data_IF_108163857628
#
_entry.id   IF_108163857628
#
_cell.length_a   1.000
_cell.length_b   1.000
_cell.length_c   1.000
_cell.angle_alpha   90.00
_cell.angle_beta   90.00
_cell.angle_gamma   90.00
#
_symmetry.space_group_name_H-M   'P 1'
#
loop_
_entity.id
_entity.type
_entity.pdbx_description
1 polymer ?
#
# COMPACT_ATOMS: atom_id res chain seq x y z
N UNK A 1 -45.31 10.15 -12.38
CA UNK A 1 -43.94 9.43 -13.62
C UNK A 1 -43.89 8.80 -13.02
N UNK A 2 -44.25 7.51 -13.80
CA UNK A 2 -43.28 5.80 -13.55
C UNK A 2 -42.68 5.84 -14.95
N UNK A 3 -41.25 6.16 -14.12
CA UNK A 3 -39.57 6.34 -15.07
C UNK A 3 -39.39 4.69 -14.76
N UNK A 4 -39.54 3.81 -15.50
CA UNK A 4 -38.50 2.39 -14.97
C UNK A 4 -37.02 2.95 -14.74
N UNK A 5 -36.82 2.67 -13.63
CA UNK A 5 -35.19 2.75 -12.98
C UNK A 5 -34.81 1.48 -12.90
N UNK A 6 -34.25 1.24 -14.36
CA UNK A 6 -33.31 0.28 -14.40
C UNK A 6 -32.04 0.37 -14.39
N UNK A 7 -31.61 1.06 -13.99
CA UNK A 7 -30.08 1.51 -13.40
C UNK A 7 -29.90 2.54 -12.28
N UNK A 8 -29.48 2.89 -11.24
CA UNK A 8 -29.19 3.67 -10.34
C UNK A 8 -28.28 4.73 -11.12
N UNK A 9 -27.78 5.98 -10.70
CA UNK A 9 -26.44 6.45 -10.84
C UNK A 9 -25.37 5.87 -9.91
N UNK A 10 -24.67 6.59 -10.00
CA UNK A 10 -22.54 6.17 -9.47
C UNK A 10 -23.18 6.83 -7.62
N UNK A 11 -23.60 8.03 -8.41
CA UNK A 11 -23.84 8.63 -6.94
C UNK A 11 -24.88 8.06 -5.99
N UNK A 12 -26.30 7.62 -6.24
CA UNK A 12 -27.15 7.39 -5.69
C UNK A 12 -27.00 5.94 -5.27
N UNK A 13 -25.69 5.10 -5.80
CA UNK A 13 -25.38 4.45 -4.80
C UNK A 13 -24.71 4.09 -4.47
N UNK A 14 -23.73 5.40 -4.09
CA UNK A 14 -22.64 5.53 -3.13
C UNK A 14 -23.66 6.08 -1.87
N UNK A 15 -25.09 7.10 -1.82
CA UNK A 15 -25.13 7.41 -0.85
C UNK A 15 -26.16 6.51 -0.43
N UNK A 16 -27.44 5.34 -1.20
CA UNK A 16 -27.75 4.40 -0.62
C UNK A 16 -26.63 3.63 0.26
N UNK A 17 -25.42 2.91 -0.25
CA UNK A 17 -24.65 2.20 0.46
C UNK A 17 -24.24 2.93 1.83
N UNK A 18 -23.89 4.32 2.19
CA UNK A 18 -23.26 4.90 2.96
C UNK A 18 -24.44 5.70 3.50
N UNK A 19 -26.15 5.43 3.55
CA UNK A 19 -27.28 5.85 4.43
C UNK A 19 -27.32 3.89 5.22
N UNK A 20 -27.16 3.11 4.38
CA UNK A 20 -27.55 1.57 5.28
C UNK A 20 -26.57 1.46 6.08
N UNK A 21 -25.32 1.62 5.78
CA UNK A 21 -24.13 1.79 6.73
C UNK A 21 -24.23 2.55 8.42
N UNK A 22 -24.87 3.27 7.94
CA UNK A 22 -25.05 4.66 9.00
C UNK A 22 -26.42 4.07 9.83
N UNK A 23 -27.17 4.08 9.04
CA UNK A 23 -28.87 4.24 10.17
C UNK A 23 -28.24 2.32 10.71
N UNK A 24 -27.82 1.67 10.21
CA UNK A 24 -27.74 0.28 10.71
C UNK A 24 -26.51 0.46 12.39
N UNK A 25 -25.47 1.14 12.00
CA UNK A 25 -25.08 1.50 13.04
C UNK A 25 -25.66 2.64 14.02
N UNK A 26 -26.18 3.59 14.47
CA UNK A 26 -26.74 4.21 15.14
C UNK A 26 -27.90 3.17 15.86
N UNK A 27 -28.68 1.97 15.40
CA UNK A 27 -29.28 1.31 16.13
C UNK A 27 -28.76 0.65 16.67
N UNK A 28 -29.91 -0.19 17.52
CA UNK A 28 -29.16 -0.90 19.54
C UNK A 28 -28.65 -2.52 18.44
N UNK A 29 -28.16 -2.61 19.10
CA UNK A 29 -27.06 -4.30 19.16
C UNK A 29 -27.38 -5.42 18.73
N UNK A 30 -29.11 -5.20 18.84
CA UNK A 30 -29.46 -6.54 17.93
C UNK A 30 -29.87 -6.31 16.44
N UNK A 31 -29.25 -5.11 15.35
CA UNK A 31 -29.23 -4.99 14.44
C UNK A 31 -27.87 -5.20 14.00
N UNK A 32 -27.10 -5.39 14.53
CA UNK A 32 -25.37 -5.31 14.49
C UNK A 32 -24.77 -6.33 13.75
N UNK A 33 -25.60 -7.49 14.08
CA UNK A 33 -24.70 -8.95 13.13
C UNK A 33 -26.16 -9.23 11.87
N UNK A 34 -27.09 -8.35 11.89
CA UNK A 34 -27.98 -8.70 11.17
C UNK A 34 -26.88 -7.84 9.51
N UNK A 35 -27.50 -8.46 7.80
CA UNK A 35 -27.48 -7.61 7.34
C UNK A 35 -27.50 -5.96 7.46
N UNK A 36 -27.12 -5.06 6.84
CA UNK A 36 -27.45 -3.33 7.55
C UNK A 36 -29.01 -2.94 6.36
N UNK A 37 -28.94 -4.10 5.30
CA UNK A 37 -30.39 -3.80 4.24
C UNK A 37 -31.53 -4.02 4.95
N UNK A 38 -31.74 -5.20 5.97
CA UNK A 38 -32.81 -5.87 6.81
C UNK A 38 -32.84 -4.71 7.86
N UNK A 39 -32.62 -3.61 8.72
CA UNK A 39 -33.15 -2.75 9.04
C UNK A 39 -33.78 -1.53 8.46
N UNK A 40 -33.18 -1.29 7.35
CA UNK A 40 -33.74 -0.62 5.81
C UNK A 40 -34.85 -1.14 5.54
N UNK A 41 -34.99 -2.62 5.39
CA UNK A 41 -36.54 -2.90 5.02
C UNK A 41 -37.44 -2.84 5.70
N UNK A 42 -37.33 -3.33 7.37
CA UNK A 42 -37.96 -2.68 8.42
C UNK A 42 -38.45 -1.26 8.55
N UNK A 43 -37.77 -0.51 8.12
CA UNK A 43 -37.89 0.84 8.28
C UNK A 43 -39.02 1.25 7.24
N UNK A 44 -38.35 0.85 5.79
CA UNK A 44 -39.30 0.99 4.95
C UNK A 44 -40.78 0.41 5.16
N UNK A 45 -40.82 -0.38 5.43
CA UNK A 45 -42.16 -1.65 6.11
C UNK A 45 -43.04 -0.14 6.24
N UNK A 46 -42.45 -0.36 7.67
CA UNK A 46 -43.09 0.87 9.13
C UNK A 46 -43.37 2.04 8.13
N UNK A 47 -43.07 3.00 7.72
CA UNK A 47 -43.07 4.09 6.61
C UNK A 47 -44.47 3.49 5.35
N UNK A 48 -44.35 2.70 4.93
CA UNK A 48 -45.12 1.88 3.94
C UNK A 48 -47.05 1.85 5.15
N UNK A 49 -46.84 1.25 5.86
CA UNK A 49 -47.85 0.86 6.53
C UNK A 49 -48.47 2.20 7.16
N UNK A 50 -47.69 3.59 7.98
CA UNK A 50 -47.90 4.22 8.11
C UNK A 50 -47.28 5.70 7.92
N UNK A 51 -47.72 6.51 6.53
CA UNK A 51 -46.88 7.59 6.02
C UNK A 51 -46.17 8.91 7.36
N UNK A 52 -46.74 8.47 8.52
CA UNK A 52 -45.90 9.84 9.24
C UNK A 52 -46.14 8.77 10.58
N UNK A 53 -45.08 7.47 10.58
CA UNK A 53 -44.80 7.22 11.86
C UNK A 53 -44.91 8.25 13.42
N UNK A 54 -45.32 8.28 14.65
CA UNK A 54 -44.74 8.82 15.60
C UNK A 54 -43.09 8.49 15.89
N UNK A 55 -42.42 9.55 16.53
CA UNK A 55 -40.87 9.34 16.50
C UNK A 55 -40.54 8.10 17.34
N UNK A 56 -41.10 7.99 18.74
CA UNK A 56 -41.96 6.42 19.64
C UNK A 56 -41.58 5.25 18.52
N UNK A 57 -42.38 5.12 17.65
CA UNK A 57 -42.47 3.84 16.87
C UNK A 57 -41.27 3.61 16.18
N UNK A 58 -40.70 5.18 15.46
CA UNK A 58 -39.38 4.47 15.02
C UNK A 58 -38.24 4.17 16.03
N UNK A 59 -38.26 4.70 16.77
CA UNK A 59 -37.37 4.57 18.37
C UNK A 59 -37.25 3.66 18.73
N UNK A 60 -38.68 2.70 18.89
CA UNK A 60 -39.21 1.25 19.24
C UNK A 60 -37.82 0.20 18.48
N UNK A 61 -38.51 0.82 17.01
CA UNK A 61 -38.18 -0.49 15.99
C UNK A 61 -36.42 -0.57 16.14
N UNK A 62 -35.61 0.50 15.72
CA UNK A 62 -34.43 1.21 15.63
C UNK A 62 -33.58 0.71 17.03
N UNK A 63 -34.27 1.21 17.79
CA UNK A 63 -33.57 1.65 19.40
C UNK A 63 -32.99 2.92 19.47
N UNK A 64 -32.74 3.97 18.55
CA UNK A 64 -32.08 4.66 18.52
C UNK A 64 -32.58 5.97 19.14
N UNK A 65 -31.38 6.59 20.00
CA UNK A 65 -31.66 7.68 20.99
C UNK A 65 -32.37 8.85 20.01
N UNK A 66 -33.01 9.87 20.95
CA UNK A 66 -33.59 11.10 20.69
C UNK A 66 -32.47 11.95 19.66
N UNK A 67 -30.99 11.57 20.11
CA UNK A 67 -30.17 12.59 18.97
C UNK A 67 -30.09 11.29 18.06
N UNK A 68 -29.84 10.16 17.75
CA UNK A 68 -29.49 9.54 16.47
C UNK A 68 -30.65 9.94 15.60
N UNK A 69 -32.02 9.65 16.24
CA UNK A 69 -32.97 10.12 15.48
C UNK A 69 -33.41 11.44 14.85
N UNK A 70 -32.41 12.49 15.14
CA UNK A 70 -33.04 14.14 14.59
C UNK A 70 -31.30 14.05 13.81
N UNK A 71 -30.49 13.17 13.93
CA UNK A 71 -29.12 13.05 13.01
C UNK A 71 -29.24 12.71 11.83
N UNK A 72 -30.00 11.54 11.74
CA UNK A 72 -30.39 10.78 10.74
C UNK A 72 -31.11 11.29 9.94
N UNK A 73 -31.73 12.24 10.28
CA UNK A 73 -33.10 12.79 9.71
C UNK A 73 -32.63 14.22 8.83
N UNK A 74 -31.14 14.92 9.46
CA UNK A 74 -30.95 15.86 8.98
C UNK A 74 -29.67 15.66 7.99
N UNK A 75 -28.91 14.54 8.41
CA UNK A 75 -27.75 14.03 7.65
C UNK A 75 -28.25 13.63 6.07
N UNK A 76 -29.38 12.47 6.21
CA UNK A 76 -29.70 12.20 5.00
C UNK A 76 -31.89 12.66 4.41
N UNK A 77 -32.06 13.73 4.88
CA UNK A 77 -33.20 14.80 4.65
C UNK A 77 -34.21 13.76 5.45
N UNK A 78 -35.27 14.56 5.18
CA UNK A 78 -36.53 13.49 5.70
C UNK A 78 -36.97 12.47 5.89
N UNK A 79 -37.06 11.84 7.23
CA UNK A 79 -36.46 10.04 6.99
C UNK A 79 -37.84 9.70 6.44
N UNK A 80 -39.24 10.19 6.50
CA UNK A 80 -40.32 9.85 5.53
C UNK A 80 -40.26 9.99 3.46
N UNK A 81 -39.18 10.90 3.35
CA UNK A 81 -39.03 10.85 2.16
C UNK A 81 -37.72 9.93 1.71
N UNK A 82 -37.03 9.94 2.24
CA UNK A 82 -35.92 8.84 2.60
C UNK A 82 -36.43 7.57 2.42
N UNK A 83 -37.31 7.03 3.31
CA UNK A 83 -37.74 5.57 3.58
C UNK A 83 -38.59 5.45 2.24
N UNK A 84 -39.26 6.19 1.64
CA UNK A 84 -40.50 6.44 0.34
C UNK A 84 -38.90 6.07 -0.69
N UNK A 85 -37.55 6.43 -0.72
CA UNK A 85 -36.75 6.54 -1.94
C UNK A 85 -35.90 5.25 -1.44
N UNK A 86 -35.76 5.12 -0.56
CA UNK A 86 -34.94 3.48 -0.30
C UNK A 86 -36.24 2.26 -0.52
N UNK A 87 -37.29 2.74 -0.56
CA UNK A 87 -38.52 1.26 -0.61
C UNK A 87 -38.82 1.27 -2.61
N UNK A 88 -38.21 2.41 -3.25
CA UNK A 88 -38.55 2.40 -4.24
C UNK A 88 -36.97 2.03 -4.88
N UNK A 89 -35.58 2.21 -4.30
CA UNK A 89 -34.33 1.97 -4.86
C UNK A 89 -33.42 0.61 -4.38
N UNK A 90 -33.92 0.56 -2.99
CA UNK A 90 -33.04 -0.87 -2.37
C UNK A 90 -33.17 -2.06 -3.30
N UNK A 91 -34.22 -2.36 -3.65
CA UNK A 91 -33.98 -3.94 -4.42
C UNK A 91 -33.42 -3.64 -5.75
N UNK A 92 -33.04 -2.69 -6.41
CA UNK A 92 -32.35 -1.98 -7.45
C UNK A 92 -31.03 -2.01 -7.18
N UNK A 93 -29.96 -1.81 -5.92
CA UNK A 93 -29.23 -1.92 -5.85
C UNK A 93 -28.53 -3.09 -5.82
N UNK A 94 -26.99 -2.54 -6.51
CA UNK A 94 -25.97 -3.62 -7.09
C UNK A 94 -25.50 -4.41 -6.10
N UNK A 95 -25.39 -5.78 -6.10
CA UNK A 95 -24.79 -6.16 -4.73
C UNK A 95 -23.51 -6.85 -5.29
N UNK A 96 -22.44 -5.77 -5.50
CA UNK A 96 -21.18 -6.30 -5.86
C UNK A 96 -20.41 -6.95 -4.79
N UNK A 97 -20.13 -8.17 -5.62
CA UNK A 97 -18.83 -9.28 -5.09
C UNK A 97 -17.24 -8.53 -4.67
N UNK A 98 -16.98 -8.69 -3.43
CA UNK A 98 -15.87 -8.30 -2.92
C UNK A 98 -14.63 -9.16 -4.18
N UNK A 99 -14.10 -9.08 -4.73
CA UNK A 99 -12.68 -9.71 -5.83
C UNK A 99 -12.09 -10.48 -4.32
N UNK A 100 -11.55 -11.92 -5.04
CA UNK A 100 -11.32 -13.09 -4.09
C UNK A 100 -9.70 -12.66 -4.46
N UNK A 101 -9.37 -11.60 -5.33
CA UNK A 101 -7.90 -11.51 -6.03
C UNK A 101 -6.63 -11.48 -4.83
N UNK A 102 -6.85 -10.90 -3.79
CA UNK A 102 -6.07 -10.20 -2.93
C UNK A 102 -5.22 -11.54 -2.53
N UNK A 103 -5.62 -12.76 -1.55
CA UNK A 103 -5.25 -13.99 -1.53
C UNK A 103 -4.38 -14.42 -1.78
N UNK A 104 -4.54 -14.97 -3.20
CA UNK A 104 -3.42 -15.25 -3.79
C UNK A 104 -1.64 -14.67 -4.45
N UNK A 105 -2.76 -13.12 -4.75
CA UNK A 105 -1.27 -12.40 -4.57
C UNK A 105 -0.55 -11.95 -3.52
N UNK A 106 -1.41 -12.10 -1.92
CA UNK A 106 -0.49 -11.87 -0.73
C UNK A 106 0.50 -13.37 -0.67
N UNK A 107 -0.33 -14.86 -1.28
CA UNK A 107 0.95 -15.78 -1.26
C UNK A 107 2.04 -15.80 -2.28
N UNK A 108 1.47 -15.05 -3.36
CA UNK A 108 3.27 -15.59 -4.30
C UNK A 108 3.78 -14.29 -3.87
N UNK A 109 3.42 -13.02 -3.84
CA UNK A 109 4.40 -11.59 -2.87
C UNK A 109 5.29 -11.94 -1.95
N UNK A 110 4.44 -12.81 -0.88
CA UNK A 110 5.01 -13.28 0.57
C UNK A 110 6.24 -14.07 0.48
N UNK A 111 6.10 -15.36 -0.50
CA UNK A 111 7.11 -16.24 -1.05
C UNK A 111 7.93 -15.46 -1.20
N UNK A 112 7.79 -15.00 -2.49
CA UNK A 112 8.48 -14.22 -3.52
C UNK A 112 9.84 -13.31 -2.31
N UNK A 113 9.28 -12.27 -1.83
CA UNK A 113 9.56 -11.29 -0.60
C UNK A 113 10.43 -12.27 0.32
N UNK A 114 10.13 -13.12 0.81
CA UNK A 114 10.36 -14.13 1.74
C UNK A 114 12.36 -14.39 1.24
N UNK A 115 12.03 -15.15 -0.28
CA UNK A 115 12.76 -15.75 -0.79
C UNK A 115 14.04 -14.78 -1.19
N UNK A 116 13.62 -13.71 -1.52
CA UNK A 116 14.63 -12.69 -1.94
C UNK A 116 15.08 -11.85 -0.38
N UNK A 117 14.86 -12.02 0.88
CA UNK A 117 15.02 -11.54 2.01
C UNK A 117 16.35 -12.73 2.15
N UNK A 118 16.02 -13.80 2.11
CA UNK A 118 16.66 -14.79 2.67
C UNK A 118 18.03 -15.08 1.84
N UNK A 119 17.69 -14.74 0.32
CA UNK A 119 19.15 -14.35 -0.54
C UNK A 119 20.06 -13.75 -0.40
N UNK A 120 19.10 -12.37 -0.37
CA UNK A 120 19.91 -11.18 0.58
C UNK A 120 20.92 -11.43 1.53
N UNK A 121 20.19 -11.79 2.55
CA UNK A 121 21.09 -12.47 3.88
C UNK A 121 22.38 -13.02 3.54
N UNK A 122 22.24 -14.33 2.96
CA UNK A 122 22.88 -15.60 2.49
C UNK A 122 23.90 -14.75 1.56
N UNK A 123 23.72 -13.71 0.82
CA UNK A 123 24.80 -12.94 -0.38
C UNK A 123 25.43 -12.04 0.79
N UNK A 124 25.26 -11.53 1.77
CA UNK A 124 26.03 -10.00 2.74
C UNK A 124 26.85 -11.58 3.59
N UNK A 125 26.12 -12.49 3.93
CA UNK A 125 27.19 -13.40 4.77
C UNK A 125 28.49 -14.07 4.16
N UNK A 126 27.68 -14.51 2.77
CA UNK A 126 28.94 -15.28 1.91
C UNK A 126 29.75 -14.23 1.48
N UNK A 127 29.76 -12.79 0.85
CA UNK A 127 30.58 -12.06 0.31
C UNK A 127 31.19 -11.73 0.83
N UNK A 128 30.45 -10.52 2.09
CA UNK A 128 31.12 -9.39 2.65
C UNK A 128 31.40 -10.46 4.36
N UNK A 129 31.19 -11.53 4.79
CA UNK A 129 31.06 -11.75 5.94
C UNK A 129 30.36 -11.48 7.05
N UNK A 130 30.12 -10.37 7.10
CA UNK A 130 28.75 -9.39 7.84
C UNK A 130 27.61 -8.58 7.07
N UNK A 131 26.97 -8.33 8.44
CA UNK A 131 25.46 -7.64 8.05
C UNK A 131 25.80 -6.45 8.11
N UNK A 132 25.41 -5.79 7.39
CA UNK A 132 25.75 -4.27 7.28
C UNK A 132 24.04 -3.47 8.04
N UNK A 133 23.84 -1.94 8.78
CA UNK A 133 23.11 -1.40 9.25
C UNK A 133 21.70 -1.20 8.32
N UNK A 134 21.77 -0.85 7.06
CA UNK A 134 20.82 -1.00 6.12
C UNK A 134 20.77 -2.50 5.77
N UNK A 135 20.53 -3.81 6.00
CA UNK A 135 20.23 -4.98 6.39
C UNK A 135 19.73 -5.17 6.55
N UNK A 136 19.91 -4.74 8.28
CA UNK A 136 19.38 -4.52 9.39
C UNK A 136 17.73 -4.18 8.79
N UNK A 137 17.84 -2.43 8.53
CA UNK A 137 16.73 -1.75 7.65
C UNK A 137 15.92 -2.44 7.16
N UNK A 138 16.36 -3.04 5.95
CA UNK A 138 16.04 -4.58 4.97
C UNK A 138 14.66 -5.00 6.11
N UNK A 139 15.49 -5.80 7.12
CA UNK A 139 14.88 -6.71 7.47
C UNK A 139 13.37 -6.18 8.12
N UNK A 140 13.73 -5.21 8.81
CA UNK A 140 12.33 -4.33 9.52
C UNK A 140 11.33 -3.78 8.50
N UNK A 141 11.30 -3.56 7.18
CA UNK A 141 10.93 -3.05 6.25
C UNK A 141 10.25 -4.20 5.75
N UNK A 142 10.93 -5.69 6.07
CA UNK A 142 10.23 -6.63 5.20
C UNK A 142 9.28 -7.23 6.41
N UNK A 143 9.79 -7.13 8.06
CA UNK A 143 8.64 -7.55 8.85
C UNK A 143 6.99 -6.18 8.84
N UNK A 144 7.68 -5.06 8.41
CA UNK A 144 6.31 -4.16 8.30
C UNK A 144 5.64 -4.43 6.69
N UNK A 145 5.81 -4.85 6.22
CA UNK A 145 5.42 -4.97 4.79
C UNK A 145 4.50 -6.44 5.05
N UNK A 146 5.12 -7.33 5.86
CA UNK A 146 4.26 -8.84 6.27
C UNK A 146 3.03 -8.29 7.13
N UNK A 147 3.34 -7.22 8.28
CA UNK A 147 2.27 -6.86 8.84
C UNK A 147 1.15 -6.33 8.24
N UNK A 148 1.56 -5.14 7.27
CA UNK A 148 0.29 -4.49 6.54
C UNK A 148 -0.09 -5.27 5.57
N UNK A 149 0.61 -6.17 4.68
CA UNK A 149 0.02 -7.72 3.73
C UNK A 149 -1.05 -8.60 4.67
N UNK A 150 -0.84 -9.00 6.00
CA UNK A 150 -1.40 -9.81 6.82
C UNK A 150 -2.69 -8.84 7.27
N UNK A 151 -2.54 -7.76 7.56
CA UNK A 151 -3.61 -6.33 7.82
C UNK A 151 -4.72 -6.55 6.79
N UNK A 152 -4.48 -6.39 5.39
CA UNK A 152 -5.01 -6.62 3.92
C UNK A 152 -5.64 -7.57 3.80
N UNK A 153 -5.44 -8.64 4.17
CA UNK A 153 -6.34 -10.26 4.01
C UNK A 153 -6.99 -10.37 4.97
N UNK A 154 -6.56 -9.49 6.52
CA UNK A 154 -7.61 -10.02 6.99
C UNK A 154 -9.21 -8.64 7.24
N UNK A 155 -8.54 -7.46 6.92
CA UNK A 155 -9.35 -6.26 6.43
C UNK A 155 -10.39 -7.09 5.15
N UNK A 156 -10.22 -7.97 4.42
CA UNK A 156 -10.59 -8.58 3.36
C UNK A 156 -11.75 -10.06 3.87
N UNK A 157 -10.95 -10.71 4.47
CA UNK A 157 -11.75 -11.65 5.28
C UNK A 157 -12.96 -11.24 6.13
N UNK A 158 -12.50 -10.10 6.92
CA UNK A 158 -13.75 -9.40 7.99
C UNK A 158 -14.76 -8.84 6.97
N UNK A 159 -14.38 -8.53 6.03
CA UNK A 159 -15.62 -7.85 5.24
C UNK A 159 -16.06 -8.65 4.21
N UNK A 160 -15.69 -10.15 4.32
CA UNK A 160 -16.87 -10.97 3.95
C UNK A 160 -16.97 -10.96 2.04
N UNK A 161 -17.68 -11.71 1.78
CA UNK A 161 -18.29 -11.71 0.38
C UNK A 161 -18.82 -10.51 -0.31
N UNK A 162 -19.45 -9.50 0.03
CA UNK A 162 -19.71 -8.42 -0.47
C UNK A 162 -18.93 -7.04 -0.34
N UNK A 163 -18.79 -6.34 -1.73
CA UNK A 163 -18.21 -4.88 -1.56
C UNK A 163 -19.21 -3.95 -0.70
N UNK A 164 -20.47 -3.82 -1.07
CA UNK A 164 -21.48 -2.90 -0.44
C UNK A 164 -21.45 -2.88 1.49
N UNK A 165 -22.05 -1.67 1.13
CA UNK A 165 -22.11 -1.99 2.99
C UNK A 165 -23.45 -2.18 3.05
N UNK A 166 -24.44 -2.12 2.26
CA UNK A 166 -25.88 -2.27 2.84
C UNK A 166 -25.77 -4.30 3.03
N UNK A 167 -25.10 -4.96 2.21
CA UNK A 167 -24.96 -6.19 2.58
C UNK A 167 -24.30 -7.07 3.28
N UNK A 168 -23.82 -5.83 4.15
CA UNK A 168 -22.60 -6.53 5.18
C UNK A 168 -23.36 -6.22 6.59
N UNK A 169 -22.90 -6.98 7.89
CA UNK A 169 -23.28 -6.42 9.16
C UNK A 169 -22.53 -5.51 9.74
N UNK A 170 -22.81 -4.53 10.35
CA UNK A 170 -22.57 -3.08 11.41
C UNK A 170 -21.16 -3.76 11.63
N UNK A 171 -21.19 -4.90 12.76
CA UNK A 171 -19.55 -5.81 13.01
C UNK A 171 -18.80 -6.17 12.39
N UNK A 172 -19.31 -6.40 10.93
CA UNK A 172 -18.68 -6.64 9.82
C UNK A 172 -17.33 -5.63 8.99
N UNK A 173 -18.32 -4.48 9.10
CA UNK A 173 -17.96 -2.98 8.71
C UNK A 173 -16.85 -2.52 9.58
N UNK A 174 -17.32 -2.49 10.93
CA UNK A 174 -16.50 -1.82 11.71
C UNK A 174 -14.79 -2.71 12.14
N UNK A 175 -14.77 -4.19 12.18
CA UNK A 175 -13.62 -4.88 12.04
C UNK A 175 -12.66 -4.70 10.77
N UNK A 176 -13.58 -4.40 9.71
CA UNK A 176 -12.67 -3.99 8.13
C UNK A 176 -12.05 -2.90 8.03
N UNK A 177 -13.07 -1.64 8.63
CA UNK A 177 -12.29 -0.63 8.79
C UNK A 177 -11.63 -0.24 9.84
N UNK A 178 -11.70 -0.82 10.76
CA UNK A 178 -10.45 -0.70 11.97
C UNK A 178 -8.96 -1.28 11.10
N UNK A 179 -9.08 -2.24 10.35
CA UNK A 179 -8.09 -3.17 9.94
C UNK A 179 -7.61 -2.26 8.87
N UNK A 180 -8.57 -1.42 8.14
CA UNK A 180 -8.30 -0.51 6.82
C UNK A 180 -7.21 0.64 7.75
N UNK A 181 -7.50 1.03 8.23
CA UNK A 181 -7.28 2.48 9.28
C UNK A 181 -5.55 1.88 9.59
N UNK A 182 -6.01 0.94 10.29
CA UNK A 182 -4.31 0.56 11.01
C UNK A 182 -3.29 0.45 9.76
N UNK A 183 -3.90 -0.69 8.29
CA UNK A 183 -3.53 -0.26 7.51
C UNK A 183 -2.79 0.80 6.71
N UNK A 184 -3.26 1.91 6.77
CA UNK A 184 -3.09 3.21 6.40
C UNK A 184 -2.02 3.85 7.25
N UNK A 185 -1.92 4.03 8.18
CA UNK A 185 -1.25 4.24 8.90
C UNK A 185 -0.03 3.47 9.08
N UNK A 186 0.39 2.11 8.81
CA UNK A 186 1.46 1.36 8.78
C UNK A 186 1.94 1.36 7.29
N UNK A 187 1.20 1.53 6.52
CA UNK A 187 1.64 1.39 4.88
C UNK A 187 3.00 2.33 4.86
N UNK A 188 2.78 4.09 4.85
CA UNK A 188 4.10 5.07 5.04
C UNK A 188 5.31 4.44 5.41
N UNK A 189 4.84 3.34 6.84
CA UNK A 189 6.01 3.27 7.59
C UNK A 189 6.55 2.21 6.77
N UNK A 190 6.48 1.05 6.55
CA UNK A 190 7.05 -0.01 5.21
C UNK A 190 7.45 1.12 4.31
N UNK A 191 7.10 1.73 3.32
CA UNK A 191 7.48 1.72 2.14
C UNK A 191 8.73 2.75 2.24
N UNK A 192 8.81 4.01 3.81
CA UNK A 192 9.91 4.81 4.04
C UNK A 192 11.09 3.59 4.41
N UNK A 193 10.85 2.90 5.10
CA UNK A 193 12.02 1.70 5.71
C UNK A 193 12.40 0.62 4.38
N UNK A 194 11.73 0.92 3.50
CA UNK A 194 12.66 0.08 2.09
C UNK A 194 13.24 1.54 1.38
N UNK A 195 13.15 2.64 1.42
CA UNK A 195 13.11 3.55 0.89
C UNK A 195 14.86 4.14 1.58
N UNK A 196 14.81 4.48 2.72
CA UNK A 196 15.71 4.63 3.53
C UNK A 196 17.03 2.96 3.65
N UNK A 197 16.78 2.22 3.54
CA UNK A 197 17.31 0.87 3.48
C UNK A 197 18.12 0.87 2.34
N UNK A 198 17.30 1.42 1.01
CA UNK A 198 17.97 2.01 -0.66
C UNK A 198 18.90 2.82 -0.53
N UNK A 199 18.71 4.29 -0.23
CA UNK A 199 19.34 5.19 0.22
C UNK A 199 20.43 4.89 1.24
N UNK A 200 20.82 4.08 2.15
CA UNK A 200 21.53 4.07 3.05
C UNK A 200 22.56 3.28 2.28
N UNK A 201 22.23 2.20 1.27
CA UNK A 201 22.78 1.20 0.62
C UNK A 201 24.06 2.33 -0.45
N UNK A 202 23.01 2.85 -1.28
CA UNK A 202 24.01 4.09 -2.14
C UNK A 202 24.73 4.93 -1.32
N UNK A 203 24.16 5.84 -0.23
CA UNK A 203 25.26 6.67 0.55
C UNK A 203 26.26 5.63 1.09
N UNK A 204 26.72 4.34 1.14
CA UNK A 204 27.71 3.53 1.26
C UNK A 204 28.49 3.06 0.14
N UNK A 205 27.58 3.38 -1.28
CA UNK A 205 28.72 3.07 -2.42
C UNK A 205 29.56 4.33 -3.10
N UNK A 206 29.15 5.33 -2.60
CA UNK A 206 30.15 6.01 -3.84
C UNK A 206 29.94 7.46 -2.15
N UNK A 207 31.52 8.46 -2.49
CA UNK A 207 32.19 9.50 -1.98
C UNK A 207 31.90 10.52 -2.19
N UNK A 208 31.13 10.18 -4.01
CA UNK A 208 31.06 11.53 -4.96
C UNK A 208 30.11 12.47 -3.73
N UNK A 209 30.29 13.88 -3.49
CA UNK A 209 29.51 14.88 -2.94
C UNK A 209 28.02 14.86 -3.25
N UNK A 210 27.87 15.12 -4.96
CA UNK A 210 26.50 15.51 -5.72
C UNK A 210 25.61 14.32 -4.93
N UNK A 211 26.20 13.16 -5.10
CA UNK A 211 25.24 11.93 -4.98
C UNK A 211 25.08 11.66 -3.43
N UNK A 212 25.81 12.20 -2.30
CA UNK A 212 25.34 12.26 -0.88
C UNK A 212 24.08 13.41 -0.49
N UNK A 213 24.49 14.59 -1.29
CA UNK A 213 23.17 15.46 -1.42
C UNK A 213 21.96 14.89 -1.99
N UNK A 214 21.97 14.43 -2.70
CA UNK A 214 20.68 13.64 -3.36
C UNK A 214 20.22 12.43 -2.21
N UNK A 215 20.76 11.94 -2.04
CA UNK A 215 20.22 11.00 -0.94
C UNK A 215 19.51 11.63 0.64
N UNK A 216 20.54 12.96 1.14
CA UNK A 216 20.09 13.16 2.40
C UNK A 216 18.62 14.27 1.85
N UNK A 217 18.73 14.65 0.88
CA UNK A 217 17.12 15.65 0.12
C UNK A 217 16.35 14.76 0.01
N UNK A 218 16.86 13.04 -0.54
CA UNK A 218 15.58 12.40 -1.14
C UNK A 218 15.12 11.54 0.69
N UNK A 219 15.72 11.30 1.24
CA UNK A 219 15.88 10.70 2.51
C UNK A 219 14.86 11.33 3.29
N UNK A 220 15.25 12.87 3.58
CA UNK A 220 14.19 13.84 4.27
C UNK A 220 13.37 14.01 3.61
N UNK A 221 13.12 14.51 2.64
CA UNK A 221 11.42 14.26 1.91
C UNK A 221 10.61 12.92 2.13
N UNK A 222 11.39 12.30 1.64
CA UNK A 222 10.82 11.01 2.14
C UNK A 222 10.10 10.43 3.48
N UNK A 223 10.98 10.76 4.08
CA UNK A 223 10.88 10.98 6.01
C UNK A 223 9.72 11.66 5.88
N UNK A 224 10.00 12.69 5.56
CA UNK A 224 8.83 13.93 5.97
C UNK A 224 7.09 13.64 5.38
N UNK A 225 7.58 13.11 4.41
CA UNK A 225 5.90 13.01 3.65
C UNK A 225 5.36 11.38 4.19
N UNK A 226 6.05 10.50 4.58
CA UNK A 226 5.65 9.59 5.70
C UNK A 226 5.55 9.76 7.03
N UNK A 227 5.88 11.01 7.87
CA UNK A 227 5.61 11.39 9.11
C UNK A 227 4.28 11.74 8.61
N UNK A 228 4.11 12.59 8.04
CA UNK A 228 3.00 13.59 7.40
C UNK A 228 1.46 12.59 7.29
N UNK A 229 2.06 11.41 7.09
CA UNK A 229 0.53 10.78 6.32
C UNK A 229 0.24 9.60 7.54
N UNK A 230 1.51 9.21 8.39
CA UNK A 230 1.60 8.36 9.29
C UNK A 230 -0.04 9.50 10.19
N UNK A 231 1.26 10.49 10.76
CA UNK A 231 0.30 11.18 11.75
C UNK A 231 -1.16 11.60 10.92
N UNK A 232 -1.26 11.96 9.65
CA UNK A 232 -2.82 11.92 9.34
C UNK A 232 -3.71 11.08 9.57
N UNK A 233 -3.31 9.55 9.19
CA UNK A 233 -4.46 8.53 9.57
C UNK A 233 -4.69 8.06 11.02
N UNK A 234 -3.41 8.47 11.90
CA UNK A 234 -3.75 8.44 13.44
C UNK A 234 -4.62 9.55 13.74
N UNK A 235 -4.65 11.01 13.44
CA UNK A 235 -5.24 11.66 14.17
C UNK A 235 -6.33 12.26 13.11
N UNK A 236 -6.82 11.34 12.00
CA UNK A 236 -8.26 12.03 11.63
C UNK A 236 -9.27 12.34 12.00
N UNK A 237 -9.13 11.70 13.50
CA UNK A 237 -10.67 11.68 13.70
C UNK A 237 -10.45 11.71 15.32
N UNK A 238 -11.15 12.22 16.17
CA UNK A 238 -10.95 12.33 17.81
C UNK A 238 -11.23 11.17 18.34
N UNK A 239 -10.66 10.66 19.05
CA UNK A 239 -10.57 8.79 19.20
C UNK A 239 -11.42 7.92 20.26
N UNK A 240 -12.26 9.11 20.86
CA UNK A 240 -13.04 8.03 22.04
C UNK A 240 -14.07 7.30 21.20
N UNK A 241 -14.98 7.69 20.05
CA UNK A 241 -16.11 6.86 19.56
C UNK A 241 -15.37 6.04 18.38
N UNK A 242 -14.27 6.02 17.95
CA UNK A 242 -14.07 4.99 17.06
C UNK A 242 -14.07 3.55 17.03
N UNK A 243 -13.68 3.62 18.68
CA UNK A 243 -13.61 1.91 19.03
C UNK A 243 -15.11 1.69 20.28
N UNK A 244 -15.96 2.77 20.65
CA UNK A 244 -16.60 2.58 21.30
C UNK A 244 -18.55 2.29 20.25
N UNK A 245 -18.77 3.11 19.20
CA UNK A 245 -19.19 3.66 18.25
C UNK A 245 -18.94 3.72 16.56
N UNK A 246 -19.09 2.57 16.54
CA UNK A 246 -18.13 2.45 14.84
C UNK A 246 -18.63 3.44 14.13
N UNK A 247 -17.42 3.14 12.82
CA UNK A 247 -17.43 4.49 12.03
C UNK A 247 -18.53 5.23 12.36
N UNK A 248 -18.54 6.39 12.71
CA UNK A 248 -19.74 7.70 12.21
C UNK A 248 -19.26 8.96 11.07
N UNK A 249 -19.21 8.41 10.18
CA UNK A 249 -18.76 9.27 9.11
C UNK A 249 -18.96 10.39 9.09
N UNK A 250 -20.25 10.88 9.63
CA UNK A 250 -21.48 11.96 9.77
C UNK A 250 -20.45 12.93 11.03
N UNK A 251 -20.20 12.29 12.01
CA UNK A 251 -18.36 12.63 12.77
C UNK A 251 -17.50 13.20 11.84
N UNK A 252 -17.89 14.74 11.59
CA UNK A 252 -16.66 15.57 10.76
C UNK A 252 -15.58 15.31 10.92
N UNK A 253 -14.77 14.59 10.56
CA UNK A 253 -12.93 14.16 10.74
C UNK A 253 -12.53 15.74 10.01
N UNK A 254 -12.92 16.86 10.30
CA UNK A 254 -13.04 17.95 9.88
C UNK A 254 -12.06 18.22 9.50
N UNK A 255 -10.72 17.61 10.36
CA UNK A 255 -8.88 17.99 10.53
C UNK A 255 -8.39 18.15 9.36
N UNK A 256 -8.79 17.28 8.14
CA UNK A 256 -8.20 17.38 7.24
C UNK A 256 -9.48 16.78 5.86
N UNK A 257 -9.20 17.29 4.30
CA UNK A 257 -10.04 16.60 3.30
C UNK A 257 -8.69 15.28 2.91
N UNK A 258 -9.18 13.94 3.31
CA UNK A 258 -8.48 13.45 3.16
C UNK A 258 -7.96 12.80 1.71
N UNK A 259 -8.66 13.39 0.87
CA UNK A 259 -8.61 13.05 -0.71
C UNK A 259 -7.17 13.79 -1.18
N UNK A 260 -7.57 15.03 -0.57
CA UNK A 260 -6.40 16.18 -1.18
C UNK A 260 -5.02 15.44 -0.61
N UNK A 261 -5.20 15.00 0.68
CA UNK A 261 -3.47 14.65 1.12
C UNK A 261 -2.96 13.56 0.92
N UNK A 262 -3.87 12.54 0.88
CA UNK A 262 -3.65 11.37 -0.21
C UNK A 262 -2.83 11.41 -1.60
N UNK A 263 -3.60 11.70 -2.53
CA UNK A 263 -3.33 12.44 -3.40
C UNK A 263 -2.09 13.47 -3.67
N UNK A 264 -1.22 14.63 -2.18
CA UNK A 264 -0.51 14.95 -2.34
C UNK A 264 0.88 14.08 -2.34
N UNK A 265 0.70 13.62 -0.79
CA UNK A 265 1.48 12.54 -0.36
C UNK A 265 2.35 11.38 -1.12
N UNK A 266 0.64 10.63 -1.97
CA UNK A 266 0.61 10.00 -3.00
C UNK A 266 2.20 10.43 -4.04
N UNK A 267 2.21 11.04 -4.81
CA UNK A 267 2.73 12.34 -5.85
C UNK A 267 4.04 12.43 -5.58
N UNK A 268 4.30 12.89 -4.50
CA UNK A 268 5.89 13.13 -3.69
C UNK A 268 6.25 12.05 -3.50
N UNK A 269 4.90 10.42 -2.64
CA UNK A 269 5.91 9.48 -2.93
C UNK A 269 6.71 8.86 -4.00
N UNK A 270 5.95 9.00 -5.38
CA UNK A 270 5.97 8.50 -7.10
C UNK A 270 7.53 9.51 -7.28
N UNK A 271 7.45 10.85 -6.56
CA UNK A 271 8.65 11.51 -7.15
C UNK A 271 9.84 11.22 -6.67
N UNK A 272 9.67 10.94 -5.16
CA UNK A 272 10.72 10.32 -4.46
C UNK A 272 10.88 9.09 -5.12
N UNK A 273 10.47 8.45 -5.62
CA UNK A 273 10.73 6.77 -5.92
C UNK A 273 11.76 6.94 -7.30
N UNK A 274 11.34 7.76 -8.17
CA UNK A 274 11.74 8.32 -9.47
C UNK A 274 13.29 8.87 -9.40
N UNK A 275 13.24 9.90 -8.31
CA UNK A 275 14.93 10.26 -7.82
C UNK A 275 15.65 9.11 -7.32
N UNK A 276 15.41 8.32 -6.67
CA UNK A 276 15.91 7.27 -5.77
C UNK A 276 16.37 6.02 -7.17
N UNK A 277 15.40 5.61 -8.17
CA UNK A 277 15.89 5.23 -9.24
C UNK A 277 16.93 5.57 -10.13
N UNK A 278 16.91 7.05 -9.99
CA UNK A 278 18.14 7.89 -11.36
C UNK A 278 19.06 8.37 -10.55
N UNK A 279 19.12 8.23 -9.24
CA UNK A 279 20.53 7.87 -8.41
C UNK A 279 21.61 7.37 -8.51
N UNK A 280 21.72 6.22 -8.69
CA UNK A 280 22.46 5.17 -9.12
C UNK A 280 23.29 5.40 -10.49
N UNK A 281 22.35 5.95 -11.78
CA UNK A 281 22.41 5.84 -13.46
C UNK A 281 23.97 6.73 -13.47
N UNK A 282 24.13 8.09 -12.98
CA UNK A 282 25.15 8.49 -13.32
C UNK A 282 26.60 7.90 -13.12
N UNK A 283 26.30 7.18 -12.31
CA UNK A 283 27.64 6.39 -11.53
C UNK A 283 27.64 5.27 -12.29
N UNK A 284 26.85 4.80 -12.79
CA UNK A 284 26.60 3.02 -13.91
C UNK A 284 27.31 3.78 -15.12
N UNK A 285 26.80 5.15 -15.92
CA UNK A 285 26.87 5.50 -16.98
C UNK A 285 28.92 5.90 -16.92
N UNK A 286 29.18 6.36 -16.16
CA UNK A 286 30.69 6.58 -16.26
C UNK A 286 31.38 5.26 -15.69
N UNK A 287 30.81 4.25 -15.53
CA UNK A 287 31.57 3.04 -14.70
C UNK A 287 31.85 1.82 -16.38
N UNK A 288 33.04 1.89 -16.87
CA UNK A 288 32.94 1.08 -18.17
C UNK A 288 32.92 -0.35 -17.80
N UNK A 289 31.68 -1.21 -17.93
CA UNK A 289 31.17 -2.38 -17.44
C UNK A 289 31.43 -3.14 -18.51
N UNK A 290 31.99 -4.41 -17.74
CA UNK A 290 31.93 -5.66 -18.79
C UNK A 290 30.70 -6.33 -19.66
N UNK A 291 30.60 -6.94 -20.76
CA UNK A 291 29.18 -7.11 -21.04
C UNK A 291 28.23 -7.95 -20.50
N UNK A 292 28.99 -8.92 -19.58
CA UNK A 292 28.33 -9.84 -18.21
C UNK A 292 27.34 -8.35 -17.33
N UNK A 293 28.54 -7.38 -16.42
CA UNK A 293 28.08 -6.66 -15.48
C UNK A 293 26.87 -5.92 -15.63
N UNK A 294 26.79 -5.64 -17.16
CA UNK A 294 25.99 -4.65 -18.10
C UNK A 294 24.82 -5.38 -18.17
N UNK A 295 24.48 -6.24 -18.29
CA UNK A 295 23.33 -6.85 -18.27
C UNK A 295 22.58 -7.34 -16.67
N UNK A 296 23.37 -7.58 -16.03
CA UNK A 296 23.09 -7.39 -15.03
C UNK A 296 22.60 -6.05 -14.27
N UNK A 297 23.10 -4.68 -14.62
CA UNK A 297 22.72 -3.57 -14.19
C UNK A 297 21.64 -2.86 -14.89
N UNK A 298 21.58 -3.69 -16.65
CA UNK A 298 20.03 -3.54 -16.99
C UNK A 298 18.49 -3.93 -16.34
N UNK A 299 19.18 -5.60 -16.24
CA UNK A 299 18.07 -6.32 -15.34
C UNK A 299 17.74 -5.17 -13.95
N UNK A 300 19.08 -4.73 -13.09
CA UNK A 300 18.51 -4.34 -11.80
C UNK A 300 18.07 -2.94 -11.76
N UNK A 301 17.81 -2.27 -13.57
CA UNK A 301 17.28 -0.83 -13.51
C UNK A 301 15.91 -1.35 -13.95
N UNK A 302 15.78 -2.15 -14.82
CA UNK A 302 14.46 -2.64 -14.75
C UNK A 302 13.44 -3.08 -14.00
N UNK A 303 13.95 -3.76 -12.85
CA UNK A 303 13.08 -3.52 -11.87
C UNK A 303 13.02 -2.55 -10.95
N UNK A 304 14.04 -1.63 -10.72
CA UNK A 304 13.62 -0.66 -9.98
C UNK A 304 12.33 0.53 -10.88
N UNK A 305 13.05 0.49 -12.41
CA UNK A 305 11.84 1.20 -13.54
C UNK A 305 10.09 0.56 -13.24
N UNK A 306 9.94 -0.92 -12.92
CA UNK A 306 8.31 -1.02 -12.26
C UNK A 306 8.00 -1.27 -11.28
N UNK A 307 9.08 -0.57 -10.34
CA UNK A 307 8.64 -0.11 -8.74
C UNK A 307 8.18 0.71 -8.67
N UNK A 308 8.45 1.75 -9.40
CA UNK A 308 7.84 3.13 -9.41
C UNK A 308 6.87 3.27 -10.42
N UNK A 309 7.15 2.27 -11.24
CA UNK A 309 4.87 2.09 -12.62
C UNK A 309 4.62 1.64 -11.51
N UNK A 310 4.33 1.03 -10.51
CA UNK A 310 3.86 0.11 -9.83
C UNK A 310 3.09 1.33 -8.71
N UNK A 311 4.04 1.81 -8.22
CA UNK A 311 3.14 3.32 -7.69
C UNK A 311 2.68 4.23 -8.34
N UNK A 312 2.71 4.28 -9.25
CA UNK A 312 1.62 5.53 -10.03
C UNK A 312 0.30 4.62 -10.41
N UNK A 313 0.36 3.03 -10.77
CA UNK A 313 -0.64 2.51 -11.12
C UNK A 313 -1.82 2.51 -9.88
N UNK A 314 -0.96 2.08 -8.63
CA UNK A 314 -1.64 2.26 -7.42
C UNK A 314 -2.17 3.71 -7.24
N UNK A 315 -1.37 4.83 -7.61
CA UNK A 315 -2.31 6.11 -7.14
C UNK A 315 -3.58 6.22 -8.06
N UNK A 316 -3.29 5.69 -9.27
CA UNK A 316 -4.66 5.82 -10.23
C UNK A 316 -5.49 5.39 -9.35
N UNK A 317 -5.65 3.93 -8.59
CA UNK A 317 -6.45 3.17 -8.27
C UNK A 317 -6.75 3.71 -7.46
N UNK A 318 -6.31 4.38 -6.46
CA UNK A 318 -6.59 5.23 -5.29
C UNK A 318 -7.69 6.55 -5.80
N UNK A 319 -7.04 7.07 -6.60
CA UNK A 319 -8.21 7.94 -7.74
C UNK A 319 -9.40 7.45 -8.19
N UNK A 320 -9.76 6.06 -8.47
CA UNK A 320 -10.55 5.95 -9.38
C UNK A 320 -11.49 4.94 -8.20
N UNK A 321 -11.02 4.80 -6.78
CA UNK A 321 -12.08 4.15 -6.05
C UNK A 321 -11.90 4.72 -4.39
N UNK A 322 -10.99 5.91 -4.23
CA UNK A 322 -11.40 6.97 -2.54
C UNK A 322 -12.76 7.77 -3.46
N UNK A 323 -12.92 8.12 -4.53
CA UNK A 323 -14.18 8.88 -5.37
C UNK A 323 -15.43 8.05 -5.70
N UNK A 324 -15.54 7.01 -5.69
CA UNK A 324 -16.43 6.11 -6.14
C UNK A 324 -16.69 5.28 -6.55
N UNK A 325 -16.92 4.22 -5.28
CA UNK A 325 -17.65 3.28 -5.28
C UNK A 325 -17.63 2.86 -3.72
N UNK A 326 -18.98 2.37 -2.99
CA UNK A 326 -19.25 1.03 -2.60
C UNK A 326 -18.23 0.35 -1.31
N UNK A 327 -17.31 0.78 -1.11
CA UNK A 327 -16.96 0.03 0.17
C UNK A 327 -15.51 -1.07 0.03
N UNK A 328 -15.32 -0.97 -1.17
CA UNK A 328 -14.28 -2.24 -1.74
C UNK A 328 -13.14 -1.49 -2.15
N UNK A 329 -12.17 -1.64 -1.40
CA UNK A 329 -10.82 -0.93 -0.62
C UNK A 329 -9.67 -2.32 -1.46
N UNK A 330 -10.13 -3.57 -2.00
CA UNK A 330 -9.65 -4.30 -2.32
C UNK A 330 -8.91 -4.18 -3.44
N UNK A 331 -8.69 -3.65 -4.06
CA UNK A 331 -8.27 -3.25 -5.87
C UNK A 331 -6.90 -1.93 -5.21
N UNK A 332 -7.56 -1.68 -4.50
CA UNK A 332 -5.89 -0.58 -4.06
C UNK A 332 -5.17 -1.67 -3.47
N UNK A 333 -5.58 -2.19 -1.91
CA UNK A 333 -4.79 -2.77 -1.23
C UNK A 333 -3.84 -3.94 -2.12
N UNK A 334 -4.90 -4.69 -3.46
CA UNK A 334 -3.54 -5.70 -4.39
C UNK A 334 -2.64 -4.93 -4.99
N UNK A 335 -2.78 -3.53 -5.44
CA UNK A 335 -1.68 -2.89 -5.79
C UNK A 335 -0.70 -2.11 -5.37
N UNK A 336 -1.11 -2.16 -3.81
CA UNK A 336 0.00 -1.29 -2.52
C UNK A 336 0.87 -2.21 -1.92
N UNK A 337 0.31 -3.93 -1.83
CA UNK A 337 0.83 -4.90 -1.70
C UNK A 337 2.14 -5.06 -2.95
N UNK A 338 1.86 -5.14 -3.87
CA UNK A 338 2.63 -5.22 -5.44
C UNK A 338 3.48 -4.35 -5.15
N UNK A 339 3.37 -3.29 -5.23
CA UNK A 339 4.09 -1.85 -4.48
C UNK A 339 5.35 -2.21 -3.56
N UNK A 340 4.79 -2.03 -2.50
CA UNK A 340 5.94 -2.69 -1.60
C UNK A 340 6.52 -3.62 -1.84
N UNK A 341 6.21 -5.13 -2.06
CA UNK A 341 7.16 -6.02 -2.37
C UNK A 341 8.14 -6.03 -3.79
N UNK A 342 7.94 -5.12 -4.42
CA UNK A 342 8.61 -5.06 -5.73
C UNK A 342 9.94 -3.80 -5.60
N UNK A 343 8.94 -2.90 -4.30
CA UNK A 343 10.03 -1.99 -3.83
C UNK A 343 11.18 -2.99 -3.03
N UNK A 344 10.87 -3.61 -2.03
CA UNK A 344 11.87 -4.50 -1.21
C UNK A 344 12.80 -5.46 -2.27
N UNK A 345 12.23 -6.43 -3.42
CA UNK A 345 12.98 -6.78 -4.02
C UNK A 345 13.78 -5.96 -4.90
N UNK A 346 13.71 -4.93 -5.32
CA UNK A 346 14.52 -3.90 -6.01
C UNK A 346 15.33 -3.53 -5.10
N UNK A 347 15.18 -3.25 -3.62
CA UNK A 347 16.25 -2.76 -3.00
C UNK A 347 17.28 -3.67 -2.86
N UNK A 348 16.44 -5.07 -2.95
CA UNK A 348 17.49 -6.12 -2.64
C UNK A 348 18.35 -6.46 -3.94
N UNK A 349 18.08 -6.15 -5.11
CA UNK A 349 19.02 -6.66 -6.43
C UNK A 349 20.10 -6.55 -6.49
N UNK A 350 20.99 -5.11 -5.47
CA UNK A 350 22.45 -5.15 -5.69
C UNK A 350 22.98 -6.38 -4.81
N UNK A 351 22.06 -6.73 -3.77
CA UNK A 351 23.39 -7.94 -3.19
C UNK A 351 22.56 -9.56 -3.80
N UNK A 352 21.59 -9.37 -4.86
CA UNK A 352 21.47 -10.37 -5.96
C UNK A 352 22.40 -10.52 -6.62
N UNK A 353 22.91 -9.33 -7.29
CA UNK A 353 23.68 -9.11 -8.46
C UNK A 353 25.18 -9.68 -8.17
N UNK A 354 25.37 -9.18 -6.61
CA UNK A 354 26.97 -9.50 -6.31
C UNK A 354 26.66 -11.17 -5.89
N UNK A 355 25.82 -11.67 -5.50
CA UNK A 355 25.73 -12.94 -5.25
C UNK A 355 25.62 -14.08 -6.62
N UNK A 356 25.35 -13.18 -7.77
CA UNK A 356 24.56 -14.48 -8.74
C UNK A 356 26.40 -14.07 -9.20
N UNK A 357 27.29 -13.54 -9.21
CA UNK A 357 28.49 -12.84 -9.92
C UNK A 357 29.75 -13.93 -9.49
N UNK A 358 29.16 -14.51 -7.72
CA UNK A 358 30.06 -14.93 -7.08
C UNK A 358 29.89 -16.80 -7.53
N UNK A 359 28.34 -17.21 -7.59
CA UNK A 359 28.11 -18.63 -7.40
C UNK A 359 27.33 -19.28 -8.86
N UNK A 360 27.09 -18.59 -9.29
CA UNK A 360 26.45 -18.80 -11.19
C UNK A 360 27.71 -17.99 -12.19
N UNK A 361 28.58 -18.34 -11.99
CA UNK A 361 29.34 -17.90 -13.54
C UNK A 361 29.69 -18.72 -14.67
N UNK A 362 28.50 -19.96 -14.44
CA UNK A 362 28.33 -20.62 -15.76
C UNK A 362 26.55 -20.27 -16.11
N UNK A 363 25.94 -19.70 -15.81
CA UNK A 363 24.50 -19.10 -16.02
C UNK A 363 24.57 -17.85 -17.10
N UNK A 364 25.99 -17.49 -16.99
CA UNK A 364 26.49 -15.79 -18.21
C UNK A 364 27.45 -16.61 -18.65
N UNK A 365 27.43 -17.01 -19.42
CA UNK A 365 28.96 -17.26 -20.34
C UNK A 365 29.21 -16.48 -20.64
N UNK A 366 31.08 -16.53 -20.85
CA UNK A 366 31.72 -15.70 -21.02
C UNK A 366 31.70 -15.45 -22.70
N UNK A 367 30.99 -14.47 -22.92
CA UNK A 367 31.39 -14.23 -24.09
C UNK A 367 32.71 -13.61 -24.63
N UNK A 368 33.71 -14.46 -24.52
CA UNK A 368 35.07 -13.91 -25.35
C UNK A 368 35.16 -13.67 -26.66
N UNK A 369 35.41 -12.73 -27.13
CA UNK A 369 35.51 -12.47 -28.46
C UNK A 369 36.51 -13.81 -28.87
N UNK A 370 36.49 -14.54 -29.71
CA UNK A 370 37.40 -15.25 -29.80
C UNK A 370 38.62 -14.86 -30.89
N UNK A 371 39.48 -14.37 -30.06
CA UNK A 371 41.05 -14.33 -30.71
C UNK A 371 41.88 -15.38 -30.21
N UNK A 372 42.45 -16.52 -30.75
CA UNK A 372 43.05 -17.70 -31.10
C UNK A 372 44.51 -17.60 -30.21
N UNK A 373 44.54 -18.38 -29.35
CA UNK A 373 45.84 -18.10 -28.73
C UNK A 373 46.31 -18.52 -27.23
N UNK A 374 46.41 -19.70 -27.00
CA UNK A 374 47.05 -20.60 -25.47
C UNK A 374 47.62 -19.86 -24.60
N UNK A 375 46.44 -19.99 -23.45
CA UNK A 375 47.69 -20.00 -21.96
C UNK A 375 45.93 -19.46 -20.93
N UNK A 376 45.22 -20.81 -20.72
CA UNK A 376 44.29 -20.80 -19.68
C UNK A 376 44.64 -20.74 -18.51
N UNK A 377 45.66 -21.61 -17.80
CA UNK A 377 45.73 -21.82 -16.31
C UNK A 377 46.55 -20.90 -15.36
N UNK A 378 47.11 -19.46 -15.81
CA UNK A 378 47.97 -18.46 -15.10
C UNK A 378 46.62 -17.60 -14.63
N UNK A 379 45.91 -16.94 -15.74
CA UNK A 379 45.14 -15.80 -15.75
C UNK A 379 43.84 -16.00 -14.74
N UNK A 380 43.47 -16.90 -14.55
CA UNK A 380 42.22 -16.72 -13.92
C UNK A 380 42.74 -16.75 -12.29
N UNK A 381 43.61 -17.28 -11.47
CA UNK A 381 43.58 -16.31 -10.51
C UNK A 381 44.67 -15.47 -10.32
N UNK A 382 45.15 -14.53 -11.51
CA UNK A 382 45.39 -13.12 -11.58
C UNK A 382 44.04 -12.33 -11.67
N UNK A 383 43.05 -12.67 -12.13
CA UNK A 383 41.35 -11.55 -12.49
C UNK A 383 41.24 -11.80 -11.28
N UNK A 384 41.17 -12.88 -10.61
CA UNK A 384 40.70 -12.84 -8.99
C UNK A 384 41.30 -12.24 -8.43
N UNK A 385 42.12 -12.34 -8.08
CA UNK A 385 42.87 -10.84 -7.00
C UNK A 385 43.12 -9.81 -7.61
N UNK A 386 42.75 -9.39 -8.64
CA UNK A 386 42.81 -8.06 -9.67
C UNK A 386 41.89 -7.10 -8.72
N UNK A 387 40.40 -8.33 -9.24
CA UNK A 387 39.18 -7.58 -8.91
C UNK A 387 39.08 -7.39 -7.00
N UNK A 388 39.39 -8.41 -6.21
CA UNK A 388 39.73 -8.61 -4.91
C UNK A 388 40.86 -7.20 -4.77
N UNK A 389 41.75 -6.82 -5.16
CA UNK A 389 42.52 -5.66 -5.11
C UNK A 389 41.45 -4.30 -5.34
N UNK A 390 40.80 -4.19 -6.40
CA UNK A 390 40.19 -2.78 -6.58
C UNK A 390 38.83 -2.52 -5.76
N UNK A 391 38.26 -3.66 -5.00
CA UNK A 391 37.22 -3.50 -3.83
C UNK A 391 38.14 -2.58 -2.88
N UNK A 392 39.25 -3.34 -2.63
CA UNK A 392 39.83 -2.74 -1.14
C UNK A 392 41.08 -1.40 -1.73
N UNK A 393 41.34 -1.25 -2.78
CA UNK A 393 42.24 0.26 -3.03
C UNK A 393 41.14 1.42 -3.38
N UNK A 394 39.70 1.48 -3.73
CA UNK A 394 39.16 1.78 -3.40
C UNK A 394 38.34 2.62 -1.66
N UNK A 395 39.03 1.37 -0.65
CA UNK A 395 39.04 1.60 0.70
C UNK A 395 40.23 2.30 1.20
N UNK A 396 41.62 2.47 0.63
CA UNK A 396 41.99 3.17 1.26
C UNK A 396 41.99 4.59 0.80
N UNK A 397 42.29 5.27 2.01
CA UNK A 397 42.83 7.30 1.62
C UNK A 397 43.72 7.26 0.99
N UNK A 398 43.92 7.93 -0.17
CA UNK A 398 45.13 8.62 -0.08
C UNK A 398 46.25 9.54 0.46
N UNK A 399 46.80 8.67 0.58
CA UNK A 399 48.43 9.49 1.88
C UNK A 399 48.62 10.73 1.04
N UNK A 400 48.51 11.93 1.87
CA UNK A 400 49.36 13.23 1.28
C UNK A 400 49.71 13.73 0.40
N UNK A 401 48.57 14.97 -0.09
CA UNK A 401 49.69 16.07 -0.35
C UNK A 401 50.02 17.67 0.10
N UNK A 402 50.43 17.55 1.55
CA UNK A 402 51.01 18.50 1.50
C UNK A 402 52.15 19.62 0.99
N UNK A 403 51.58 20.50 0.39
CA UNK A 403 53.01 21.36 0.42
C UNK A 403 52.00 22.92 1.02
#
# INVERSE_FOLDING_TARGET
MSGNLTSLTSDEETWLNTACFYMSGTGDSKWWDQPSKEIMFALVKLYQQNPNPSQEQVQSLTGWSDYFYQDNDASFGPLNETMALFGQQLDIITHPHSTASIIPIFIVFTVLSTIVMGLRFWSRLSILGRIQSFDWLSLFAYIFILGWCSLSVYEKVASGTWASYCDRTYNQAVRAYMAYSLGMALYPVAILSVKLALLLFYFSLSTWQPMRWAVYITAFASFATAMIAMFMWIFQCNYPDLWNHGVDPTTSCKAFRPYNVVMSTGAINILTDVIIWLIPLPLVWRLQLYPRERILAVFTFGLGAIAWIASIVRLVMVNKYLLYSNGSTTAINAWAMVELNLALICSSAPALRALLIKHAPKVLPYAYPSSSGSDITSKASRAEKTFVISQSEERSPSPDEKV
#
